data_IF_146343753743
#
_entry.id   IF_146343753743
#
_cell.length_a   1.000
_cell.length_b   1.000
_cell.length_c   1.000
_cell.angle_alpha   90.00
_cell.angle_beta   90.00
_cell.angle_gamma   90.00
#
_symmetry.space_group_name_H-M   'P 1'
#
loop_
_entity.id
_entity.type
_entity.pdbx_description
1 polymer ?
#
# COMPACT_ATOMS: atom_id res chain seq x y z
N UNK A 1 14.72 -15.40 -15.83
CA UNK A 1 13.32 -14.98 -15.01
C UNK A 1 12.92 -13.73 -14.99
N UNK A 2 11.43 -13.08 -15.50
CA UNK A 2 10.98 -11.78 -15.91
C UNK A 2 11.07 -11.47 -14.20
N UNK A 3 11.76 -10.18 -14.36
CA UNK A 3 11.46 -9.70 -13.35
C UNK A 3 9.96 -8.42 -13.11
N UNK A 4 10.15 -9.10 -11.23
CA UNK A 4 7.94 -8.87 -11.11
C UNK A 4 8.58 -7.24 -11.01
N UNK A 5 7.31 -6.87 -11.60
CA UNK A 5 7.20 -5.10 -11.80
C UNK A 5 6.23 -4.94 -11.15
N UNK A 6 6.36 -4.41 -9.71
CA UNK A 6 5.66 -3.69 -9.41
C UNK A 6 5.58 -1.91 -9.01
N UNK A 7 4.33 -1.37 -9.24
CA UNK A 7 3.97 0.08 -9.87
C UNK A 7 3.14 0.60 -8.71
N UNK A 8 3.54 2.04 -8.73
CA UNK A 8 2.48 2.50 -7.97
C UNK A 8 1.94 3.63 -8.69
N UNK A 9 0.49 3.54 -8.69
CA UNK A 9 -0.51 3.75 -9.63
C UNK A 9 -0.60 5.71 -8.63
N UNK A 10 0.02 6.74 -9.01
CA UNK A 10 0.38 7.92 -8.41
C UNK A 10 -0.68 9.04 -8.44
N UNK A 11 -1.80 8.89 -9.66
CA UNK A 11 -2.92 9.66 -9.83
C UNK A 11 -3.98 8.58 -9.01
N UNK A 12 -4.44 7.53 -8.77
CA UNK A 12 -4.86 6.98 -8.24
C UNK A 12 -4.75 6.81 -6.34
N UNK A 13 -3.87 6.67 -6.24
CA UNK A 13 -3.10 6.78 -4.90
C UNK A 13 -3.54 7.99 -4.67
N UNK A 14 -3.21 9.08 -5.35
CA UNK A 14 -3.52 10.46 -4.88
C UNK A 14 -5.18 10.92 -4.38
N UNK A 15 -6.07 10.28 -5.36
CA UNK A 15 -7.55 10.21 -5.31
C UNK A 15 -8.17 9.53 -4.00
N UNK A 16 -7.10 8.17 -3.74
CA UNK A 16 -7.63 7.62 -2.56
C UNK A 16 -7.03 8.34 -1.24
N UNK A 17 -5.75 8.52 -1.14
CA UNK A 17 -5.38 9.59 0.38
C UNK A 17 -6.82 10.48 0.05
N UNK A 18 -7.31 11.30 -0.61
CA UNK A 18 -8.28 12.32 -0.87
C UNK A 18 -9.50 11.63 -0.51
N UNK A 19 -10.23 10.62 -0.76
CA UNK A 19 -11.08 9.58 -0.15
C UNK A 19 -10.37 9.33 1.40
N UNK A 20 -9.37 8.67 1.96
CA UNK A 20 -8.93 8.24 3.28
C UNK A 20 -9.56 9.57 4.16
N UNK A 21 -8.65 10.79 3.47
CA UNK A 21 -8.97 12.03 4.69
C UNK A 21 -10.14 12.35 4.79
N UNK A 22 -11.51 12.18 3.52
CA UNK A 22 -12.69 12.81 3.66
C UNK A 22 -13.64 11.82 4.40
N UNK A 23 -13.11 10.27 4.75
CA UNK A 23 -14.02 9.64 5.21
C UNK A 23 -13.83 9.21 6.76
N UNK A 24 -12.41 9.63 6.89
CA UNK A 24 -12.10 9.56 8.65
C UNK A 24 -12.22 11.42 9.19
N UNK A 25 -13.07 12.46 8.57
CA UNK A 25 -12.79 13.40 8.93
C UNK A 25 -12.11 14.44 8.86
N UNK A 26 -10.57 14.72 8.16
CA UNK A 26 -10.03 15.00 8.13
C UNK A 26 -9.49 16.35 7.13
N UNK A 27 -9.40 17.40 8.01
CA UNK A 27 -8.76 18.38 6.75
C UNK A 27 -7.50 18.26 6.64
N UNK A 28 -7.03 18.81 5.54
CA UNK A 28 -5.50 19.49 5.04
C UNK A 28 -4.84 20.15 6.08
N UNK A 29 -5.44 20.67 6.60
CA UNK A 29 -4.81 21.49 7.84
C UNK A 29 -4.64 20.54 9.48
N UNK A 30 -5.45 19.37 9.36
CA UNK A 30 -5.38 18.69 10.49
C UNK A 30 -3.69 18.07 10.25
N UNK A 31 -3.59 17.34 9.11
CA UNK A 31 -2.78 17.07 8.20
C UNK A 31 -1.28 17.41 8.32
N UNK A 32 -1.91 18.65 8.27
CA UNK A 32 -0.54 19.83 8.25
C UNK A 32 0.16 19.66 9.60
N UNK A 33 -1.10 19.96 10.79
CA UNK A 33 -0.84 20.03 11.78
C UNK A 33 -0.36 19.09 12.33
N UNK A 34 -0.35 17.90 12.07
CA UNK A 34 0.28 16.69 12.66
C UNK A 34 1.13 16.24 11.61
N UNK A 35 1.82 16.62 10.92
CA UNK A 35 2.92 16.27 10.17
C UNK A 35 4.31 17.62 10.65
N UNK A 36 3.70 18.42 11.62
CA UNK A 36 4.61 19.99 11.78
C UNK A 36 4.94 20.45 10.61
N UNK A 37 4.15 20.41 9.55
CA UNK A 37 4.63 20.83 7.97
C UNK A 37 4.34 22.57 8.50
N UNK A 38 5.14 23.46 8.19
CA UNK A 38 4.88 24.92 7.77
C UNK A 38 4.08 25.25 6.42
N UNK A 39 4.34 24.08 5.63
CA UNK A 39 3.23 24.88 4.34
C UNK A 39 2.49 23.20 3.91
N UNK A 40 1.18 23.08 3.51
CA UNK A 40 0.51 22.41 3.03
C UNK A 40 0.62 21.55 1.70
N UNK A 41 1.51 22.45 0.56
CA UNK A 41 1.54 22.54 -0.52
C UNK A 41 2.10 20.72 -0.87
N UNK A 42 2.70 20.01 -0.06
CA UNK A 42 3.10 18.96 -0.40
C UNK A 42 1.74 17.81 0.05
N UNK A 43 1.27 18.21 0.72
CA UNK A 43 -0.07 17.66 1.14
C UNK A 43 -0.87 17.30 -0.53
N UNK A 44 -1.38 18.37 -0.97
CA UNK A 44 -1.86 19.13 -2.62
C UNK A 44 -1.28 18.30 -3.42
N UNK A 45 0.12 18.20 -3.11
CA UNK A 45 0.84 17.46 -4.26
C UNK A 45 0.73 15.95 -4.44
N UNK A 46 0.87 15.19 -2.95
CA UNK A 46 0.00 13.80 -3.11
C UNK A 46 -1.69 13.59 -3.25
N UNK A 47 -2.75 14.22 -2.75
CA UNK A 47 -3.83 14.30 -3.22
C UNK A 47 -4.05 14.46 -4.97
N UNK A 48 -3.38 15.49 -5.48
CA UNK A 48 -3.40 15.46 -6.55
C UNK A 48 -2.53 14.14 -7.78
N UNK A 49 -1.79 13.57 -7.15
CA UNK A 49 -1.22 12.74 -7.82
C UNK A 49 0.56 12.67 -8.48
N UNK A 50 0.59 14.25 -8.36
CA UNK A 50 2.04 14.92 -8.93
C UNK A 50 2.96 14.36 -8.06
N UNK A 51 3.08 13.71 -7.15
CA UNK A 51 4.05 13.30 -5.98
C UNK A 51 3.94 12.18 -4.89
N UNK A 52 4.26 11.02 -4.67
CA UNK A 52 4.30 10.45 -3.74
C UNK A 52 4.79 11.14 -2.11
N UNK A 53 4.13 10.87 -1.09
CA UNK A 53 4.64 11.11 0.18
C UNK A 53 6.30 10.38 0.54
N UNK A 54 7.06 10.41 1.07
CA UNK A 54 8.00 9.87 1.28
C UNK A 54 7.75 9.07 2.64
N UNK A 55 8.85 8.04 2.49
CA UNK A 55 8.58 6.91 3.75
C UNK A 55 8.04 7.41 5.03
N UNK A 56 8.69 8.60 5.90
CA UNK A 56 8.56 9.02 7.30
C UNK A 56 7.19 9.73 6.75
N UNK A 57 6.50 10.33 5.91
CA UNK A 57 5.15 10.98 5.99
C UNK A 57 4.43 10.07 5.72
N UNK A 58 4.61 8.78 4.85
CA UNK A 58 3.56 7.57 4.61
C UNK A 58 3.27 6.88 6.26
N UNK A 59 4.71 6.91 6.72
CA UNK A 59 4.14 6.42 8.13
C UNK A 59 3.22 7.33 8.91
N UNK A 60 3.56 8.40 9.03
CA UNK A 60 2.83 9.47 9.69
C UNK A 60 1.47 9.53 8.94
N UNK A 61 0.92 9.23 7.80
CA UNK A 61 -0.59 9.20 7.31
C UNK A 61 -0.94 7.95 7.59
N UNK A 62 -0.48 7.07 7.92
CA UNK A 62 -0.82 5.56 8.23
C UNK A 62 -1.11 5.81 9.79
N UNK A 63 -0.61 6.65 10.59
CA UNK A 63 -0.96 6.77 11.75
C UNK A 63 -2.04 7.41 12.10
N UNK A 64 -2.08 8.15 11.05
CA UNK A 64 -3.36 8.70 11.36
C UNK A 64 -4.46 8.54 10.90
N UNK A 65 -4.25 7.88 9.45
CA UNK A 65 -5.24 7.38 8.78
C UNK A 65 -6.13 5.98 9.33
N UNK A 66 -5.15 5.75 10.29
CA UNK A 66 -5.58 4.26 10.88
C UNK A 66 -5.60 2.56 9.78
N UNK A 67 -4.67 3.06 8.86
CA UNK A 67 -4.67 2.84 7.24
C UNK A 67 -2.71 1.95 7.29
N UNK A 68 -3.00 0.83 7.20
CA UNK A 68 -1.78 0.67 6.55
C UNK A 68 -1.06 1.16 5.51
N UNK A 69 0.13 1.08 4.91
CA UNK A 69 0.71 1.84 4.18
C UNK A 69 0.21 1.18 2.69
N UNK A 70 0.11 0.17 2.62
CA UNK A 70 -0.27 -0.92 1.64
C UNK A 70 -1.47 -0.77 1.10
N UNK A 71 -2.27 -0.07 2.14
CA UNK A 71 -3.63 0.18 1.88
C UNK A 71 -3.60 1.66 1.49
N UNK A 72 -2.96 2.58 1.99
CA UNK A 72 -3.15 3.58 1.45
C UNK A 72 -2.48 4.16 -0.25
N UNK A 73 -1.49 3.01 -0.86
CA UNK A 73 -1.01 3.21 -1.96
C UNK A 73 -1.66 2.18 -2.55
N UNK A 74 -1.96 2.77 -4.19
CA UNK A 74 -2.46 1.60 -5.30
C UNK A 74 -1.22 1.34 -5.56
N UNK A 75 -1.37 0.08 -6.02
CA UNK A 75 -0.28 -0.81 -6.94
C UNK A 75 -0.59 -1.41 -8.07
N UNK A 76 0.18 -1.49 -8.62
CA UNK A 76 -0.03 -2.52 -10.25
C UNK A 76 1.09 -3.57 -10.37
N UNK A 77 0.09 -4.71 -10.27
CA UNK A 77 1.47 -5.83 -9.90
C UNK A 77 1.48 -6.89 -8.98
N UNK A 78 1.00 -8.15 -9.43
CA UNK A 78 1.04 -9.31 -8.19
C UNK A 78 2.30 -9.72 -7.79
N UNK A 79 3.19 -9.97 -6.28
CA UNK A 79 3.89 -10.83 -5.67
C UNK A 79 3.80 -12.25 -5.98
N UNK A 80 3.82 -12.96 -6.97
CA UNK A 80 4.14 -14.43 -7.00
C UNK A 80 4.98 -14.77 -6.40
N UNK A 81 5.38 -15.65 -5.19
CA UNK A 81 5.99 -16.28 -4.15
C UNK A 81 5.91 -17.72 -5.40
N UNK A 82 7.05 -18.29 -5.81
CA UNK A 82 7.33 -19.81 -5.77
C UNK A 82 8.33 -20.45 -4.90
N UNK A 83 7.30 -20.87 -4.41
CA UNK A 83 7.56 -21.63 -2.38
C UNK A 83 7.93 -23.23 -3.10
N UNK A 84 9.11 -23.46 -3.59
CA UNK A 84 9.80 -24.52 -3.66
C UNK A 84 9.72 -25.48 -2.51
N UNK A 85 8.75 -26.25 -2.33
CA UNK A 85 9.07 -26.92 -1.59
C UNK A 85 9.64 -28.73 -1.88
N UNK A 86 11.04 -28.79 -1.58
CA UNK A 86 11.33 -29.57 -2.18
C UNK A 86 11.19 -30.84 -1.30
N UNK A 87 10.62 -31.76 -1.14
CA UNK A 87 10.35 -33.17 -0.31
C UNK A 87 11.48 -33.99 -1.16
N UNK A 88 12.51 -34.18 -0.39
CA UNK A 88 13.44 -35.72 -1.06
C UNK A 88 12.46 -36.78 -1.77
N UNK A 89 12.62 -37.08 -2.65
CA UNK A 89 12.59 -38.04 -3.19
C UNK A 89 11.29 -38.36 -4.44
N UNK A 90 11.36 -36.68 -4.81
CA UNK A 90 9.70 -36.48 -5.97
C UNK A 90 10.71 -36.22 -7.28
N UNK A 91 10.82 -36.95 -8.16
CA UNK A 91 11.64 -36.21 -9.50
C UNK A 91 10.47 -34.96 -10.36
N UNK A 92 8.98 -35.14 -10.12
CA UNK A 92 8.31 -34.74 -10.54
C UNK A 92 7.94 -33.40 -9.79
N UNK A 93 8.83 -32.55 -9.62
CA UNK A 93 8.34 -31.16 -8.50
C UNK A 93 7.18 -30.05 -9.14
N UNK A 94 5.49 -30.11 -8.53
CA UNK A 94 4.91 -29.33 -9.06
C UNK A 94 5.21 -28.04 -8.54
N UNK A 95 5.33 -26.94 -8.81
CA UNK A 95 5.30 -25.50 -8.54
C UNK A 95 3.57 -25.39 -8.10
N UNK A 96 3.79 -24.97 -6.96
CA UNK A 96 1.81 -24.24 -6.30
C UNK A 96 2.60 -23.13 -6.85
N UNK A 97 1.58 -22.30 -7.87
CA UNK A 97 1.55 -21.02 -7.47
C UNK A 97 0.69 -20.20 -6.69
N UNK A 98 1.71 -19.72 -5.64
CA UNK A 98 0.59 -19.17 -4.78
C UNK A 98 0.43 -17.54 -5.44
N UNK A 99 -0.75 -17.38 -5.77
CA UNK A 99 -1.44 -15.81 -6.05
C UNK A 99 -1.91 -15.31 -4.46
N UNK A 100 -0.90 -13.78 -4.29
CA UNK A 100 -1.09 -12.97 -3.10
C UNK A 100 -2.36 -12.17 -3.34
N UNK A 101 -3.63 -12.54 -4.19
CA UNK A 101 -4.27 -11.85 -4.10
C UNK A 101 -5.19 -11.35 -2.37
N UNK A 102 -5.64 -10.38 -2.03
CA UNK A 102 -6.64 -9.28 -0.96
C UNK A 102 -7.11 -10.26 -0.50
N UNK A 103 -6.60 -11.42 0.66
CA UNK A 103 -7.92 -12.21 1.42
C UNK A 103 -7.90 -11.58 2.70
N UNK A 104 -8.90 -10.43 2.94
CA UNK A 104 -9.03 -10.48 4.07
C UNK A 104 -8.61 -11.83 5.26
N UNK A 105 -7.51 -11.50 6.04
CA UNK A 105 -7.77 -12.65 6.91
C UNK A 105 -8.69 -11.93 8.64
N UNK A 106 -9.91 -12.26 8.00
CA UNK A 106 -11.10 -13.11 8.80
C UNK A 106 -11.11 -14.52 8.67
N UNK A 107 -10.33 -15.01 9.63
CA UNK A 107 -11.15 -16.45 10.44
C UNK A 107 -9.77 -16.58 11.36
N UNK A 108 -10.07 -16.60 12.22
CA UNK A 108 -9.58 -17.89 13.50
C UNK A 108 -10.60 -18.67 13.85
N UNK A 109 -10.86 -19.65 13.88
CA UNK A 109 -11.48 -20.43 14.77
C UNK A 109 -10.87 -21.21 15.67
N UNK A 110 -10.59 -21.10 16.95
CA UNK A 110 -10.25 -21.96 17.89
C UNK A 110 -10.18 -23.31 17.90
#
# INVERSE_FOLDING_TARGET
>A
MEPMYVSIRLPETGNHIKQLLKTNGYTVKDVQSAMGFENPQAIYKWMSGKSLPSLDNLVILSKILHSSMEDILVVDGDVVFYTGFRREGDERGWCRIFHVRKQSFLAYPS
#
